data_IF_206265668897
#
_entry.id   IF_206265668897
#
_cell.length_a   1.000
_cell.length_b   1.000
_cell.length_c   1.000
_cell.angle_alpha   90.00
_cell.angle_beta   90.00
_cell.angle_gamma   90.00
#
_symmetry.space_group_name_H-M   'P 1'
#
loop_
_entity.id
_entity.type
_entity.pdbx_description
1 polymer ?
#
# COMPACT_ATOMS: atom_id res chain seq x y z
N UNK A 1 -7.79 -4.02 3.01
CA UNK A 1 -8.93 -2.91 3.83
C UNK A 1 -8.59 -1.78 3.49
N UNK A 2 -9.98 -0.68 2.97
CA UNK A 2 -9.66 0.70 2.75
C UNK A 2 -9.68 1.22 3.99
N UNK A 3 -8.95 1.89 4.60
CA UNK A 3 -8.77 2.90 5.60
C UNK A 3 -9.51 4.34 5.20
N UNK A 4 -10.77 4.09 5.88
CA UNK A 4 -11.62 4.85 5.99
C UNK A 4 -11.08 6.36 7.06
N UNK A 5 -11.40 7.22 6.41
CA UNK A 5 -11.10 8.54 7.54
C UNK A 5 -11.25 8.58 8.62
N UNK A 6 -12.87 8.16 8.53
CA UNK A 6 -13.92 7.81 9.79
C UNK A 6 -13.30 7.43 11.22
N UNK A 7 -12.64 6.11 10.79
CA UNK A 7 -12.52 4.84 11.30
C UNK A 7 -10.99 4.93 12.01
N UNK A 8 -10.65 5.90 10.98
CA UNK A 8 -8.82 6.27 11.59
C UNK A 8 -9.21 7.53 12.52
N UNK A 9 -10.10 8.40 12.43
CA UNK A 9 -10.68 9.37 13.06
C UNK A 9 -11.14 8.62 14.37
N UNK A 10 -11.97 7.56 14.35
CA UNK A 10 -12.53 6.72 15.37
C UNK A 10 -11.42 6.52 16.48
N UNK A 11 -10.23 5.45 15.76
CA UNK A 11 -9.28 5.04 16.58
C UNK A 11 -8.34 6.32 17.24
N UNK A 12 -8.32 7.30 16.72
CA UNK A 12 -7.51 8.42 17.45
C UNK A 12 -8.63 9.16 18.52
N UNK A 13 -9.58 8.71 18.54
CA UNK A 13 -10.37 8.51 19.78
C UNK A 13 -11.49 10.24 19.88
N UNK A 14 -11.71 10.51 18.58
CA UNK A 14 -12.87 11.54 18.25
C UNK A 14 -14.31 10.50 18.15
N UNK A 15 -14.94 10.90 18.35
CA UNK A 15 -16.65 11.18 18.64
C UNK A 15 -17.04 10.18 17.54
N UNK A 16 -17.78 9.36 16.89
CA UNK A 16 -18.24 8.79 15.93
C UNK A 16 -18.96 9.51 15.18
N UNK A 17 -19.81 10.63 15.72
CA UNK A 17 -20.89 11.42 15.64
C UNK A 17 -19.89 12.80 14.42
N UNK A 18 -19.01 12.77 14.77
CA UNK A 18 -17.87 13.76 14.23
C UNK A 18 -16.74 13.57 13.06
N UNK A 19 -16.52 12.19 13.76
CA UNK A 19 -15.30 11.69 13.01
C UNK A 19 -15.02 11.67 11.17
N UNK A 20 -16.25 11.85 10.62
CA UNK A 20 -16.10 11.70 9.82
C UNK A 20 -15.85 13.17 8.86
N UNK A 21 -16.35 14.11 9.70
CA UNK A 21 -16.25 15.50 9.60
C UNK A 21 -14.77 15.64 9.90
N UNK A 22 -14.19 15.38 10.51
CA UNK A 22 -12.34 15.51 10.80
C UNK A 22 -11.69 14.52 10.27
N UNK A 23 -12.02 13.53 9.98
CA UNK A 23 -11.60 12.97 8.91
C UNK A 23 -11.14 13.56 7.65
N UNK A 24 -12.03 14.38 7.15
CA UNK A 24 -12.44 15.01 5.86
C UNK A 24 -11.19 16.43 6.15
N UNK A 25 -11.42 16.75 7.36
CA UNK A 25 -10.46 18.16 7.57
C UNK A 25 -9.08 17.51 7.78
N UNK A 26 -8.54 16.71 8.31
CA UNK A 26 -7.14 16.36 8.31
C UNK A 26 -6.50 16.15 7.09
N UNK A 27 -7.42 15.27 6.37
CA UNK A 27 -7.10 14.48 4.74
C UNK A 27 -6.54 16.07 4.09
N UNK A 28 -7.59 17.25 4.00
CA UNK A 28 -6.44 18.55 3.66
C UNK A 28 -5.76 19.34 3.69
N UNK A 29 -5.46 19.11 5.23
CA UNK A 29 -4.35 19.38 5.89
C UNK A 29 -3.13 19.11 5.05
N UNK A 30 -2.42 20.22 4.97
CA UNK A 30 -1.31 19.87 4.08
C UNK A 30 0.29 19.17 5.06
N UNK A 31 0.11 19.37 6.60
CA UNK A 31 0.58 18.93 7.52
C UNK A 31 0.64 17.31 8.11
N UNK A 32 -0.69 17.11 7.98
CA UNK A 32 -0.93 15.90 7.78
C UNK A 32 -0.31 14.80 6.57
N UNK A 33 -0.78 15.44 5.38
CA UNK A 33 0.08 14.84 4.21
C UNK A 33 1.48 14.65 4.38
N UNK A 34 2.23 15.91 4.11
CA UNK A 34 3.44 15.81 4.90
C UNK A 34 3.90 14.66 5.35
N UNK A 35 3.61 14.55 6.66
CA UNK A 35 3.66 13.62 7.75
C UNK A 35 3.65 12.17 7.35
N UNK A 36 1.98 12.12 6.54
CA UNK A 36 2.67 10.39 5.80
C UNK A 36 3.55 10.36 4.69
N UNK A 37 3.70 11.52 3.83
CA UNK A 37 5.19 10.89 3.31
C UNK A 37 6.31 10.83 4.09
N UNK A 38 6.68 11.55 4.68
CA UNK A 38 7.84 11.06 5.74
C UNK A 38 7.54 10.16 6.33
N UNK A 39 6.53 9.61 6.91
CA UNK A 39 6.30 8.03 7.14
C UNK A 39 6.68 6.83 6.04
N UNK A 40 6.00 7.11 5.37
CA UNK A 40 6.46 6.45 3.61
C UNK A 40 7.34 6.36 3.34
N UNK A 41 8.44 7.46 3.43
CA UNK A 41 9.96 7.50 3.31
C UNK A 41 10.84 7.03 4.06
N UNK A 42 10.34 6.94 5.53
CA UNK A 42 10.93 6.50 6.33
C UNK A 42 10.97 4.66 6.53
N UNK A 43 9.61 4.63 5.93
CA UNK A 43 9.18 3.13 5.63
C UNK A 43 10.28 2.16 4.80
N UNK A 44 10.31 2.74 3.63
CA UNK A 44 10.67 2.84 2.31
C UNK A 44 12.40 2.61 2.60
N UNK A 45 12.98 3.53 3.59
CA UNK A 45 14.28 3.61 3.72
C UNK A 45 14.43 2.31 4.95
N UNK A 46 13.99 2.45 6.00
CA UNK A 46 14.07 1.54 7.11
C UNK A 46 13.85 0.01 6.60
N UNK A 47 12.94 -0.51 5.21
CA UNK A 47 12.95 -1.91 4.75
C UNK A 47 13.35 -2.35 3.32
N UNK A 48 14.11 -0.75 2.92
CA UNK A 48 15.06 -1.19 1.82
C UNK A 48 14.12 -1.57 0.59
N UNK A 49 13.18 -1.51 0.69
CA UNK A 49 11.92 -1.72 -0.30
C UNK A 49 11.85 -1.31 -1.67
N UNK A 50 12.36 -1.47 -2.38
CA UNK A 50 12.64 -0.45 -3.72
C UNK A 50 11.48 -1.55 -4.57
N UNK A 51 11.52 -0.90 -5.80
CA UNK A 51 10.66 -1.18 -6.99
C UNK A 51 11.42 -2.79 -7.64
N UNK A 52 12.71 -2.54 -7.18
CA UNK A 52 13.71 -3.69 -8.37
C UNK A 52 13.87 -4.54 -7.17
N UNK A 53 13.97 -4.73 -5.88
CA UNK A 53 13.47 -5.76 -5.22
C UNK A 53 11.93 -6.47 -4.96
N UNK A 54 11.18 -5.76 -5.31
CA UNK A 54 9.87 -5.80 -4.97
C UNK A 54 9.51 -7.06 -6.80
N UNK A 55 10.08 -6.58 -7.94
CA UNK A 55 10.17 -6.75 -8.93
C UNK A 55 10.92 -8.75 -8.90
N UNK A 56 11.64 -8.31 -8.61
CA UNK A 56 12.70 -9.66 -8.31
C UNK A 56 11.82 -10.89 -7.40
N UNK A 57 11.07 -10.47 -6.57
CA UNK A 57 10.74 -11.42 -5.51
C UNK A 57 9.65 -12.21 -5.91
N UNK A 58 8.67 -11.00 -7.10
CA UNK A 58 8.03 -11.43 -7.98
C UNK A 58 7.71 -12.24 -9.45
N UNK A 59 8.98 -12.10 -9.51
CA UNK A 59 9.52 -12.47 -10.55
C UNK A 59 10.34 -14.47 -10.37
N UNK A 60 10.82 -14.35 -8.71
CA UNK A 60 11.17 -15.77 -8.16
C UNK A 60 9.48 -16.42 -7.73
N UNK A 61 8.56 -15.52 -7.69
CA UNK A 61 7.16 -16.13 -6.93
C UNK A 61 6.81 -17.16 -8.57
N UNK A 62 6.96 -16.44 -9.13
CA UNK A 62 6.39 -16.25 -10.83
C UNK A 62 6.55 -18.24 -11.10
N UNK A 63 8.68 -18.02 -10.98
CA UNK A 63 9.23 -19.17 -11.41
C UNK A 63 8.61 -20.06 -10.64
N UNK A 64 8.52 -20.25 -9.13
CA UNK A 64 7.93 -21.03 -7.98
C UNK A 64 6.71 -21.81 -8.43
N UNK A 65 5.74 -20.32 -8.65
CA UNK A 65 4.44 -21.15 -9.47
C UNK A 65 4.56 -21.84 -10.61
N UNK A 66 5.52 -21.68 -11.72
CA UNK A 66 5.39 -22.33 -12.59
C UNK A 66 6.31 -24.06 -12.51
N UNK A 67 7.00 -23.94 -11.55
CA UNK A 67 7.82 -25.26 -10.58
C UNK A 67 6.53 -26.19 -10.15
N UNK A 68 5.53 -25.53 -9.76
CA UNK A 68 4.72 -26.16 -8.80
C UNK A 68 2.96 -26.33 -9.88
N UNK A 69 3.55 -25.96 -10.89
CA UNK A 69 1.99 -26.25 -11.82
C UNK A 69 1.26 -25.33 -11.39
N UNK A 70 0.92 -24.07 -11.15
CA UNK A 70 0.17 -23.61 -10.32
C UNK A 70 0.24 -21.99 -10.99
N UNK A 71 -0.66 -22.22 -12.71
CA UNK A 71 -0.83 -21.47 -13.54
C UNK A 71 -1.38 -20.45 -13.25
N UNK A 72 -1.64 -20.22 -12.24
CA UNK A 72 -2.85 -19.41 -11.79
C UNK A 72 -2.42 -18.08 -10.88
N UNK A 73 -1.43 -18.63 -10.40
CA UNK A 73 -0.73 -17.49 -9.39
C UNK A 73 0.58 -17.24 -10.04
N UNK A 74 1.27 -17.79 -11.21
CA UNK A 74 2.58 -17.11 -11.91
C UNK A 74 1.61 -16.26 -12.75
N UNK A 75 0.38 -15.86 -13.07
CA UNK A 75 -0.49 -14.92 -14.05
C UNK A 75 -0.99 -13.75 -13.18
N UNK A 76 -0.78 -14.07 -11.96
CA UNK A 76 -1.40 -13.07 -10.81
C UNK A 76 -0.26 -12.33 -10.69
N UNK A 77 1.33 -12.90 -10.19
CA UNK A 77 2.37 -12.28 -10.18
C UNK A 77 2.77 -11.37 -11.43
N UNK A 78 2.51 -11.86 -12.33
CA UNK A 78 2.96 -11.15 -13.97
C UNK A 78 1.99 -9.65 -13.70
N UNK A 79 0.69 -9.73 -13.39
CA UNK A 79 -0.46 -8.99 -13.42
C UNK A 79 0.27 -7.50 -11.96
N UNK A 80 0.59 -8.23 -11.21
CA UNK A 80 0.88 -7.32 -10.46
C UNK A 80 1.82 -6.69 -10.52
N UNK A 81 2.98 -7.14 -10.85
CA UNK A 81 4.57 -6.82 -11.72
C UNK A 81 4.25 -5.64 -12.73
N UNK A 82 3.59 -6.16 -13.78
CA UNK A 82 2.30 -5.11 -14.43
C UNK A 82 1.69 -3.58 -13.86
N UNK A 83 1.23 -3.82 -13.14
CA UNK A 83 0.57 -2.64 -12.15
C UNK A 83 1.95 -1.92 -11.27
N UNK A 84 2.59 -2.58 -10.87
CA UNK A 84 3.66 -2.03 -10.15
C UNK A 84 4.72 -1.27 -10.80
N UNK A 85 4.52 -1.60 -12.21
CA UNK A 85 5.47 -0.39 -13.16
C UNK A 85 4.55 0.45 -14.31
N UNK A 86 2.78 0.66 -13.42
CA UNK A 86 2.43 1.13 -14.18
C UNK A 86 1.74 1.14 -15.58
N UNK A 87 2.37 0.08 -15.87
CA UNK A 87 1.97 -0.81 -17.53
C UNK A 87 0.26 -1.12 -17.98
N UNK A 88 -0.51 -1.27 -16.58
CA UNK A 88 -2.08 -1.33 -17.02
C UNK A 88 -2.31 -0.56 -15.76
#
# INVERSE_FOLDING_TARGET
MGENATQAAIGAGYSPKTAHVQGSRMLRNVKVLSKIQDRMLNHRERCSITVDNLTAELEEARLLAMKANRPSAAVRATIAKAKLHRLL
#
